data_IF_616036258807
#
_entry.id   IF_616036258807
#
_cell.length_a   1.000
_cell.length_b   1.000
_cell.length_c   1.000
_cell.angle_alpha   90.00
_cell.angle_beta   90.00
_cell.angle_gamma   90.00
#
_symmetry.space_group_name_H-M   'P 1'
#
loop_
_entity.id
_entity.type
_entity.pdbx_description
1 polymer ?
#
# COMPACT_ATOMS: atom_id res chain seq x y z
N UNK A 1 4.65 -18.72 11.82
CA UNK A 1 3.43 -18.69 11.48
C UNK A 1 3.21 -17.46 10.70
N UNK A 2 3.14 -17.28 9.48
CA UNK A 2 3.24 -16.02 8.67
C UNK A 2 1.74 -15.55 8.15
N UNK A 3 1.30 -14.72 8.27
CA UNK A 3 -0.19 -14.50 7.57
C UNK A 3 0.05 -13.95 6.11
N UNK A 4 -1.19 -14.15 5.52
CA UNK A 4 -1.11 -13.82 3.78
C UNK A 4 -1.15 -12.62 3.71
N UNK A 5 0.08 -11.88 3.78
CA UNK A 5 -0.25 -10.37 3.60
C UNK A 5 0.09 -10.13 1.65
N UNK A 6 -0.53 -9.22 1.03
CA UNK A 6 -0.59 -9.20 -0.59
C UNK A 6 0.59 -8.27 -0.46
N UNK A 7 1.10 -8.11 -1.59
CA UNK A 7 2.04 -7.28 -2.11
C UNK A 7 1.61 -6.47 -2.90
N UNK A 8 2.40 -4.67 -2.70
CA UNK A 8 1.68 -3.69 -3.54
C UNK A 8 2.96 -3.67 -4.47
N UNK A 9 2.41 -3.43 -5.89
CA UNK A 9 3.23 -3.27 -6.96
C UNK A 9 3.86 -2.36 -6.66
N UNK A 10 5.30 -2.69 -7.61
CA UNK A 10 6.91 -1.99 -7.55
C UNK A 10 6.59 -0.72 -8.28
N UNK A 11 6.35 0.09 -7.50
CA UNK A 11 6.65 1.66 -8.35
C UNK A 11 7.46 2.24 -8.88
N UNK A 12 8.86 1.42 -9.34
CA UNK A 12 9.93 1.57 -9.78
C UNK A 12 10.30 1.00 -10.99
N UNK A 13 9.64 -0.08 -11.52
CA UNK A 13 9.22 -0.90 -13.07
C UNK A 13 7.83 0.16 -13.64
N UNK A 14 8.76 1.08 -14.84
CA UNK A 14 7.64 1.78 -15.91
C UNK A 14 6.98 0.42 -16.59
N UNK A 15 6.05 0.62 -16.72
CA UNK A 15 4.87 0.02 -17.78
C UNK A 15 5.31 0.97 -19.10
N UNK A 16 5.16 0.82 -20.62
CA UNK A 16 4.93 1.72 -21.41
C UNK A 16 3.60 1.98 -21.43
N UNK A 17 2.52 1.19 -20.61
CA UNK A 17 1.34 1.95 -21.13
C UNK A 17 0.22 2.52 -19.96
N UNK A 18 1.21 1.90 -18.66
CA UNK A 18 0.98 2.45 -17.63
C UNK A 18 1.59 3.35 -16.98
N UNK A 19 1.69 4.70 -17.22
CA UNK A 19 2.53 5.65 -16.52
C UNK A 19 2.48 5.63 -15.12
N UNK A 20 3.47 6.16 -14.34
CA UNK A 20 3.35 6.26 -13.01
C UNK A 20 2.51 6.76 -12.20
N UNK A 21 2.17 6.57 -11.38
CA UNK A 21 0.78 7.91 -10.19
C UNK A 21 1.93 8.99 -10.07
N UNK A 22 2.79 9.07 -9.77
CA UNK A 22 3.98 9.83 -8.70
C UNK A 22 4.74 10.95 -9.65
N UNK A 23 4.60 10.58 -11.36
CA UNK A 23 4.68 10.99 -12.19
C UNK A 23 3.24 12.39 -13.14
N UNK A 24 2.21 12.13 -12.28
CA UNK A 24 1.45 13.22 -12.62
C UNK A 24 0.87 14.13 -11.65
N UNK A 25 0.84 13.12 -10.20
CA UNK A 25 0.61 13.83 -9.00
C UNK A 25 1.77 15.07 -8.52
N UNK A 26 1.33 16.14 -7.73
CA UNK A 26 2.12 17.51 -7.03
C UNK A 26 2.84 16.37 -5.93
N UNK A 27 3.84 15.79 -6.16
CA UNK A 27 4.64 14.89 -4.77
C UNK A 27 4.27 16.00 -3.42
N UNK A 28 4.28 17.93 -3.58
CA UNK A 28 4.36 18.46 -2.75
C UNK A 28 2.96 18.48 -1.88
N UNK A 29 1.96 17.78 -2.68
CA UNK A 29 0.65 18.37 -2.12
C UNK A 29 0.44 17.46 -0.35
N UNK A 30 -0.15 18.33 0.28
CA UNK A 30 -0.43 18.14 1.92
C UNK A 30 -0.44 16.79 2.12
N UNK A 31 -1.70 16.06 1.23
CA UNK A 31 -1.86 14.80 1.00
C UNK A 31 -0.54 13.60 1.01
N UNK A 32 0.08 13.90 0.52
CA UNK A 32 0.99 13.08 0.16
C UNK A 32 1.60 13.26 0.83
N UNK A 33 2.79 14.11 1.29
CA UNK A 33 3.22 14.75 3.02
C UNK A 33 2.85 13.84 3.86
N UNK A 34 1.57 13.88 4.06
CA UNK A 34 0.65 13.52 5.42
C UNK A 34 1.33 11.77 5.07
N UNK A 35 0.58 11.39 3.92
CA UNK A 35 1.01 10.01 3.76
C UNK A 35 2.02 9.15 3.80
N UNK A 36 3.29 10.04 3.53
CA UNK A 36 4.77 9.46 3.66
C UNK A 36 4.92 9.90 5.35
N UNK A 37 4.45 10.17 5.95
CA UNK A 37 4.71 10.79 7.37
C UNK A 37 3.99 9.48 8.66
N UNK A 38 2.87 8.78 8.08
CA UNK A 38 2.48 7.85 8.39
C UNK A 38 3.00 6.60 8.55
N UNK A 39 3.39 5.97 9.54
CA UNK A 39 3.91 4.52 9.53
C UNK A 39 3.04 3.25 9.21
N UNK A 40 3.21 3.39 7.57
CA UNK A 40 2.13 2.01 7.42
C UNK A 40 2.76 0.51 7.92
N UNK A 41 4.04 0.31 8.05
CA UNK A 41 4.24 -1.06 8.29
C UNK A 41 4.30 -1.22 10.08
N UNK A 42 3.84 -0.24 10.85
CA UNK A 42 3.26 -0.35 12.06
C UNK A 42 1.85 -1.22 12.07
N UNK A 43 1.18 -0.50 11.49
CA UNK A 43 -0.26 -0.57 11.41
C UNK A 43 -0.50 -2.16 10.52
N UNK A 44 0.53 -2.49 9.56
CA UNK A 44 0.47 -4.26 8.80
C UNK A 44 0.83 -4.35 9.87
N UNK A 45 1.62 -4.82 10.59
CA UNK A 45 1.74 -5.70 11.82
C UNK A 45 0.70 -5.62 12.52
N UNK A 46 0.40 -4.46 13.02
CA UNK A 46 -0.88 -5.05 14.01
C UNK A 46 -1.96 -5.34 13.21
N UNK A 47 -2.33 -5.22 12.03
CA UNK A 47 -3.81 -5.83 11.76
C UNK A 47 -3.26 -7.21 11.42
N UNK A 48 -1.91 -7.50 10.80
CA UNK A 48 -1.80 -8.79 10.56
C UNK A 48 -2.50 -10.06 11.21
N UNK A 49 -2.68 -10.13 12.24
CA UNK A 49 -3.37 -11.16 13.16
C UNK A 49 -4.71 -11.28 13.24
N UNK A 50 -5.13 -10.22 12.05
CA UNK A 50 -6.51 -10.32 11.89
C UNK A 50 -7.05 -10.71 10.17
N UNK A 51 -6.27 -10.96 9.74
CA UNK A 51 -6.31 -11.23 8.55
C UNK A 51 -6.13 -12.77 8.37
N UNK A 52 -6.87 -13.56 7.35
CA UNK A 52 -6.89 -14.76 6.87
C UNK A 52 -5.30 -15.11 6.76
N UNK A 53 -5.48 -17.02 7.34
CA UNK A 53 -4.19 -17.99 7.29
C UNK A 53 -4.43 -18.50 5.69
N UNK A 54 -5.54 -18.47 4.72
CA UNK A 54 -5.94 -19.55 3.99
C UNK A 54 -6.46 -18.14 2.69
N UNK A 55 -6.54 -19.35 1.43
CA UNK A 55 -7.31 -17.80 0.56
C UNK A 55 -6.28 -16.96 -0.36
N UNK A 56 -7.27 -15.94 -0.90
CA UNK A 56 -6.48 -14.82 -0.99
C UNK A 56 -5.85 -13.53 -0.12
N UNK A 57 -4.31 -13.29 -0.45
CA UNK A 57 -3.93 -12.60 0.52
C UNK A 57 -4.81 -11.47 0.56
N UNK A 58 -4.22 -10.70 2.29
CA UNK A 58 -4.93 -9.73 2.38
C UNK A 58 -4.55 -8.48 1.56
N UNK A 59 -5.81 -7.17 1.33
CA UNK A 59 -4.28 -5.57 0.54
C UNK A 59 -3.88 -5.32 1.75
N UNK A 60 -3.14 -4.55 0.96
CA UNK A 60 -1.65 -3.68 1.74
C UNK A 60 -2.98 -2.78 2.71
N UNK A 61 -2.80 -2.07 3.96
CA UNK A 61 -3.83 -1.68 4.57
C UNK A 61 -3.77 -0.23 3.90
N UNK A 62 -2.97 0.34 3.33
CA UNK A 62 -2.97 1.65 2.81
C UNK A 62 -3.68 1.96 1.55
N UNK A 63 -3.76 0.67 0.73
CA UNK A 63 -4.88 0.21 -0.46
C UNK A 63 -6.17 0.48 0.27
N UNK A 64 -7.10 -0.47 1.59
CA UNK A 64 -8.36 -0.45 2.20
C UNK A 64 -8.33 0.64 2.52
N UNK A 65 -7.56 1.28 3.22
CA UNK A 65 -8.19 2.70 3.81
C UNK A 65 -8.17 3.79 2.97
N UNK A 66 -7.54 3.76 1.48
CA UNK A 66 -7.33 5.16 0.53
C UNK A 66 -8.70 4.76 -0.67
N UNK A 67 -9.24 3.30 -0.64
CA UNK A 67 -10.69 2.98 -1.54
C UNK A 67 -11.44 2.91 -0.97
N UNK A 68 -11.75 3.34 0.26
CA UNK A 68 -12.87 4.10 0.84
C UNK A 68 -13.39 5.52 0.76
#
# INVERSE_FOLDING_TARGET
MQYMIGKSSNQNQRDLFKPLLKEFINLNHELVLLSNKIDWNYFEKEFSPLYSKTGKPAMPIRLMVASL
#
